data_IF_580619319229
#
_entry.id   IF_580619319229
#
_cell.length_a   1.000
_cell.length_b   1.000
_cell.length_c   1.000
_cell.angle_alpha   90.00
_cell.angle_beta   90.00
_cell.angle_gamma   90.00
#
_symmetry.space_group_name_H-M   'P 1'
#
loop_
_entity.id
_entity.type
_entity.pdbx_description
1 polymer ?
#
# COMPACT_ATOMS: atom_id res chain seq x y z
N UNK A 1 6.43 7.98 -8.17
CA UNK A 1 5.89 9.28 -8.37
C UNK A 1 6.32 10.19 -7.05
N UNK A 2 6.99 10.84 -7.07
CA UNK A 2 7.14 11.79 -6.30
C UNK A 2 6.27 12.61 -5.62
N UNK A 3 5.10 13.24 -5.90
CA UNK A 3 4.26 13.60 -6.01
C UNK A 3 3.26 13.02 -5.20
N UNK A 4 3.06 11.90 -5.25
CA UNK A 4 2.23 11.17 -4.37
C UNK A 4 2.63 11.08 -2.91
N UNK A 5 3.78 11.41 -2.46
CA UNK A 5 4.20 11.58 -1.09
C UNK A 5 3.88 12.82 -0.77
N UNK A 6 3.52 14.14 -1.79
CA UNK A 6 3.04 15.27 -1.08
C UNK A 6 2.01 14.56 -0.79
N UNK A 7 0.93 14.25 -1.98
CA UNK A 7 -0.68 14.19 -1.06
C UNK A 7 -1.14 13.18 0.06
N UNK A 8 -0.04 12.17 -0.26
CA UNK A 8 0.47 11.36 1.00
C UNK A 8 1.30 10.95 1.80
N UNK A 9 1.42 11.61 2.43
CA UNK A 9 3.11 11.82 3.77
C UNK A 9 2.88 10.98 4.35
N UNK A 10 2.40 9.99 4.85
CA UNK A 10 2.65 9.02 5.49
C UNK A 10 2.95 7.74 4.43
N UNK A 11 2.94 7.60 3.56
CA UNK A 11 3.65 6.92 2.98
C UNK A 11 5.46 6.82 2.87
N UNK A 12 5.97 7.47 3.75
CA UNK A 12 7.12 7.50 3.77
C UNK A 12 7.42 6.75 5.01
N UNK A 13 7.00 6.67 5.78
CA UNK A 13 6.85 6.14 7.06
C UNK A 13 6.11 4.43 7.24
N UNK A 14 5.10 4.65 6.65
CA UNK A 14 4.49 3.71 6.82
C UNK A 14 4.63 1.89 6.88
N UNK A 15 4.20 1.06 6.89
CA UNK A 15 4.97 -0.32 6.12
C UNK A 15 4.82 -0.38 4.75
N UNK A 16 6.31 -1.15 4.35
CA UNK A 16 6.32 -0.61 2.74
C UNK A 16 6.57 -1.75 2.23
N UNK A 17 6.52 -2.73 1.29
CA UNK A 17 6.63 -3.70 0.66
C UNK A 17 7.58 -3.49 -0.81
N UNK A 18 8.71 -3.74 -1.01
CA UNK A 18 9.32 -3.92 -2.29
C UNK A 18 8.78 -4.48 -3.23
N UNK A 19 7.94 -4.54 -4.52
CA UNK A 19 7.57 -5.71 -5.07
C UNK A 19 8.38 -5.65 -6.26
N UNK A 20 8.23 -6.75 -7.57
CA UNK A 20 8.95 -6.55 -8.62
C UNK A 20 8.98 -5.29 -9.61
N UNK A 21 7.57 -4.75 -9.23
CA UNK A 21 7.50 -3.28 -9.88
C UNK A 21 7.36 -2.47 -9.93
N UNK A 22 7.31 -2.40 -8.32
CA UNK A 22 6.99 -0.88 -7.45
C UNK A 22 6.77 -1.06 -6.01
N UNK A 23 5.92 -0.73 -5.27
CA UNK A 23 5.59 -0.91 -4.15
C UNK A 23 4.45 -0.94 -3.78
N UNK A 24 4.73 -1.88 -2.20
CA UNK A 24 2.90 -1.81 -1.40
C UNK A 24 3.18 -1.21 -0.57
N UNK A 25 1.86 -0.34 -0.23
CA UNK A 25 1.94 0.39 0.69
C UNK A 25 0.98 0.19 1.68
N UNK A 26 0.96 -0.05 3.21
CA UNK A 26 -0.43 -0.66 4.24
C UNK A 26 -0.88 0.15 4.85
N UNK A 27 -1.76 0.05 4.99
CA UNK A 27 -2.27 1.01 6.33
C UNK A 27 -3.32 0.38 6.89
N UNK A 28 -3.59 0.40 7.86
CA UNK A 28 -4.53 0.05 9.16
C UNK A 28 -6.13 0.55 8.50
N UNK A 29 -6.95 -0.27 8.47
CA UNK A 29 -8.28 0.53 8.60
C UNK A 29 -9.04 0.86 9.60
N UNK A 30 -8.66 0.59 10.77
CA UNK A 30 -9.06 1.12 12.19
C UNK A 30 -10.40 0.88 12.68
N UNK A 31 -11.39 -0.14 11.74
CA UNK A 31 -12.48 -0.06 12.02
C UNK A 31 -13.02 0.73 10.67
N UNK A 32 -12.66 1.51 9.81
CA UNK A 32 -12.98 2.21 8.25
C UNK A 32 -13.58 1.02 7.52
N UNK A 33 -14.75 1.60 6.55
CA UNK A 33 -15.09 0.86 5.58
C UNK A 33 -14.28 1.46 4.32
N UNK A 34 -13.56 1.06 3.29
CA UNK A 34 -12.97 1.99 2.05
C UNK A 34 -13.03 0.93 1.22
N UNK A 35 -13.76 1.62 -0.18
CA UNK A 35 -14.30 0.93 -1.41
C UNK A 35 -12.77 0.60 -1.97
N UNK A 36 -12.63 -0.40 -2.38
CA UNK A 36 -11.10 -0.51 -3.47
C UNK A 36 -11.62 -0.06 -4.99
N UNK A 37 -10.34 0.63 -5.36
CA UNK A 37 -10.32 1.33 -6.91
C UNK A 37 -9.09 0.80 -7.25
N UNK A 38 -9.30 0.78 -9.15
CA UNK A 38 -7.99 0.64 -9.74
C UNK A 38 -7.31 1.96 -10.08
N UNK A 39 -8.00 3.30 -9.79
CA UNK A 39 -7.89 4.77 -9.85
C UNK A 39 -7.39 5.34 -8.70
N UNK A 40 -6.69 5.65 -8.55
CA UNK A 40 -6.30 6.53 -6.93
C UNK A 40 -6.13 7.97 -7.73
N UNK A 41 -6.73 9.03 -7.45
CA UNK A 41 -6.44 10.48 -7.81
C UNK A 41 -5.84 10.46 -9.41
N UNK A 42 -7.10 9.43 -10.09
CA UNK A 42 -7.29 9.71 -11.61
C UNK A 42 -5.50 9.35 -12.53
N UNK A 43 -4.75 8.48 -11.66
CA UNK A 43 -3.59 7.78 -11.88
C UNK A 43 -4.06 6.74 -11.82
N UNK A 44 -3.04 5.83 -12.46
CA UNK A 44 -2.83 4.38 -12.46
C UNK A 44 -2.48 3.73 -11.46
N UNK A 45 -2.92 4.09 -10.18
CA UNK A 45 -2.46 3.55 -8.95
C UNK A 45 -4.19 3.02 -7.96
N UNK A 46 -3.32 1.76 -7.70
CA UNK A 46 -4.59 0.94 -7.55
C UNK A 46 -4.90 0.89 -5.53
N UNK A 47 -6.00 1.39 -4.88
CA UNK A 47 -6.16 1.00 -3.64
C UNK A 47 -6.93 -0.49 -2.98
N UNK A 48 -5.98 -1.08 -2.78
CA UNK A 48 -6.90 -2.91 -2.23
C UNK A 48 -7.46 -2.68 -0.79
N UNK A 49 -8.45 -2.56 -1.29
CA UNK A 49 -9.44 -3.26 0.29
C UNK A 49 -9.97 -4.25 0.09
N UNK A 50 -11.21 -3.95 1.38
CA UNK A 50 -12.17 -5.55 1.50
C UNK A 50 -12.58 -5.85 0.37
N UNK A 51 -12.25 -7.21 0.09
CA UNK A 51 -13.10 -7.86 -1.05
C UNK A 51 -11.57 -8.59 -1.87
N UNK A 52 -11.13 -7.85 -1.88
CA UNK A 52 -9.52 -7.79 -2.53
C UNK A 52 -8.53 -8.28 -1.38
N UNK A 53 -7.11 -8.51 -2.01
CA UNK A 53 -5.94 -9.07 -1.73
C UNK A 53 -4.77 -8.68 -2.55
N UNK A 54 -3.76 -8.78 -1.91
CA UNK A 54 -2.48 -8.77 -2.46
C UNK A 54 -1.01 -9.82 -2.04
N UNK A 55 -0.39 -9.90 -3.13
CA UNK A 55 0.75 -10.61 -2.56
C UNK A 55 1.45 -10.31 -1.32
N UNK A 56 1.97 -10.49 -0.24
CA UNK A 56 2.41 -10.37 1.00
C UNK A 56 4.02 -11.48 0.68
N UNK A 57 5.41 -10.56 1.43
CA UNK A 57 5.80 -11.36 1.96
C UNK A 57 5.91 -11.99 2.72
N UNK A 58 6.60 -13.24 3.16
CA UNK A 58 8.62 -13.51 2.19
C UNK A 58 7.31 -14.03 0.84
N UNK A 59 6.86 -13.99 0.44
CA UNK A 59 6.33 -14.70 -1.21
C UNK A 59 7.43 -14.43 -1.77
N UNK A 60 7.31 -15.61 -2.60
CA UNK A 60 8.27 -15.52 -4.03
C UNK A 60 7.30 -15.65 -5.43
N UNK A 61 7.33 -15.10 -6.64
CA UNK A 61 6.86 -15.29 -8.00
C UNK A 61 8.74 -15.56 -8.80
N UNK A 62 8.18 -16.61 -9.40
CA UNK A 62 9.51 -16.89 -10.02
C UNK A 62 10.37 -16.59 -9.73
N UNK A 63 11.46 -15.68 -9.94
CA UNK A 63 13.06 -15.16 -8.99
C UNK A 63 12.91 -14.17 -8.62
N UNK A 64 11.76 -13.42 -8.17
CA UNK A 64 11.27 -12.17 -7.51
C UNK A 64 10.61 -12.30 -6.12
N UNK A 65 11.84 -12.01 -5.09
CA UNK A 65 10.92 -12.51 -3.68
C UNK A 65 10.21 -11.04 -3.00
N UNK A 66 9.11 -10.34 -2.74
CA UNK A 66 8.52 -9.75 -1.82
C UNK A 66 9.39 -9.27 -1.26
N UNK A 67 9.35 -8.21 -0.17
CA UNK A 67 10.52 -7.75 0.75
C UNK A 67 9.42 -6.36 1.32
N UNK A 68 9.57 -6.65 2.77
CA UNK A 68 9.49 -5.33 3.91
C UNK A 68 10.55 -4.56 3.65
N UNK A 69 10.48 -3.42 3.18
CA UNK A 69 11.32 -2.28 3.19
C UNK A 69 11.39 -1.45 4.65
N UNK A 70 10.03 -1.25 5.38
CA UNK A 70 9.69 -0.90 6.22
C UNK A 70 8.74 -2.37 7.01
N UNK A 71 8.63 -2.91 8.70
CA UNK A 71 8.34 -4.15 8.23
C UNK A 71 6.65 -3.91 9.16
N UNK A 72 6.02 -5.02 9.10
CA UNK A 72 4.44 -4.97 9.35
C UNK A 72 3.80 -4.14 10.72
N UNK A 73 4.76 -4.09 11.42
CA UNK A 73 4.88 -3.26 12.79
C UNK A 73 4.62 -1.80 13.04
N UNK A 74 5.18 -1.56 11.88
CA UNK A 74 4.92 -0.42 11.76
C UNK A 74 4.01 0.48 11.04
N UNK A 75 3.09 0.22 10.61
CA UNK A 75 2.06 -0.23 9.86
C UNK A 75 0.36 1.42 10.38
N UNK A 76 1.22 2.48 9.44
CA UNK A 76 0.26 3.44 10.28
C UNK A 76 -1.36 2.89 9.86
N UNK A 77 -2.81 4.02 10.43
CA UNK A 77 -3.82 4.38 10.20
C UNK A 77 -3.70 4.91 8.82
N UNK A 78 -5.31 4.39 8.40
CA UNK A 78 -5.36 4.92 6.86
C UNK A 78 -5.28 6.58 6.85
N UNK A 79 -4.70 7.04 5.64
CA UNK A 79 -5.17 8.37 5.30
C UNK A 79 -6.56 8.86 5.46
N UNK A 80 -7.04 9.83 6.38
CA UNK A 80 -8.01 10.82 6.10
C UNK A 80 -8.44 10.93 4.68
N UNK A 81 -7.63 11.16 3.53
CA UNK A 81 -7.96 11.69 2.32
C UNK A 81 -8.38 10.09 1.01
N UNK A 82 -8.18 9.06 1.96
CA UNK A 82 -8.40 7.68 1.43
C UNK A 82 -9.82 7.56 1.52
N UNK A 83 -10.91 7.97 3.05
CA UNK A 83 -11.56 7.08 3.13
C UNK A 83 -13.11 8.04 2.48
#
# INVERSE_FOLDING_TARGET
MPELKEYLPELKETTRVRTRRGHHYYFSLNGEYVKSTNSLFGKRLELKSNGNYVVAPPSKIKDHQYIYEIPLSEMLPIPKLLI
#
